data_IF_422600348812
#
_entry.id   IF_422600348812
#
_cell.length_a   1.000
_cell.length_b   1.000
_cell.length_c   1.000
_cell.angle_alpha   90.00
_cell.angle_beta   90.00
_cell.angle_gamma   90.00
#
_symmetry.space_group_name_H-M   'P 1'
#
loop_
_entity.id
_entity.type
_entity.pdbx_description
1 polymer ?
#
# COMPACT_ATOMS: atom_id res chain seq x y z
N UNK A 1 18.67 8.78 -26.52
CA UNK A 1 17.52 9.27 -25.96
C UNK A 1 17.71 8.60 -24.79
N UNK A 2 18.11 9.42 -23.19
CA UNK A 2 18.28 9.14 -22.54
C UNK A 2 16.93 8.57 -21.57
N UNK A 3 17.04 7.12 -20.98
CA UNK A 3 16.04 6.53 -20.39
C UNK A 3 15.50 7.75 -19.18
N UNK A 4 14.24 8.33 -18.86
CA UNK A 4 13.84 8.46 -17.98
C UNK A 4 13.26 7.75 -17.25
N UNK A 5 13.77 7.88 -15.35
CA UNK A 5 12.97 6.93 -14.63
C UNK A 5 12.36 7.86 -13.56
N UNK A 6 11.82 7.25 -12.77
CA UNK A 6 11.33 7.64 -11.24
C UNK A 6 11.56 6.18 -10.39
N UNK A 7 12.70 6.92 -8.79
CA UNK A 7 12.70 5.50 -8.09
C UNK A 7 11.69 6.13 -7.10
N UNK A 8 10.45 5.46 -6.77
CA UNK A 8 9.70 6.27 -5.74
C UNK A 8 9.60 4.68 -4.34
N UNK A 9 10.37 5.61 -3.72
CA UNK A 9 10.84 4.64 -2.25
C UNK A 9 9.66 5.00 -1.30
N UNK A 10 9.15 3.82 -0.94
CA UNK A 10 7.97 3.21 0.42
C UNK A 10 8.54 2.46 1.36
N UNK A 11 8.67 3.50 2.55
CA UNK A 11 9.27 2.62 3.38
C UNK A 11 7.92 2.91 4.32
N UNK A 12 7.71 1.15 4.94
CA UNK A 12 6.34 1.56 6.39
C UNK A 12 5.72 0.25 5.98
N UNK A 13 4.48 0.62 6.57
CA UNK A 13 3.13 -0.83 6.69
C UNK A 13 2.58 -1.10 5.25
N UNK A 14 1.46 -1.72 5.41
CA UNK A 14 0.92 -2.42 4.59
C UNK A 14 -0.22 -1.11 4.00
N UNK A 15 -0.82 -0.36 4.54
CA UNK A 15 -1.52 0.00 4.57
C UNK A 15 -1.01 1.90 3.82
N UNK A 16 0.46 2.06 4.39
CA UNK A 16 0.94 2.90 3.19
C UNK A 16 1.49 2.65 1.95
N UNK A 17 1.70 1.27 2.04
CA UNK A 17 1.97 0.96 0.50
C UNK A 17 0.81 0.88 -0.36
N UNK A 18 -0.26 0.73 0.01
CA UNK A 18 -1.85 0.74 -0.62
C UNK A 18 -2.12 2.20 -0.73
N UNK A 19 -1.84 2.88 0.16
CA UNK A 19 -1.82 4.14 -0.34
C UNK A 19 -1.17 5.05 -0.94
N UNK A 20 0.02 4.39 -1.51
CA UNK A 20 1.50 4.79 -2.35
C UNK A 20 0.66 4.55 -3.55
N UNK A 21 -0.28 3.32 -4.05
CA UNK A 21 -0.36 3.13 -5.22
C UNK A 21 -1.05 4.17 -5.97
N UNK A 22 -2.02 5.28 -5.29
CA UNK A 22 -3.00 5.77 -5.48
C UNK A 22 -1.94 7.33 -5.81
N UNK A 23 -0.69 7.62 -4.96
CA UNK A 23 0.29 8.60 -5.36
C UNK A 23 1.29 7.95 -6.51
N UNK A 24 1.53 6.68 -6.96
CA UNK A 24 1.96 6.18 -8.18
C UNK A 24 1.31 6.37 -9.36
N UNK A 25 -0.15 6.70 -9.45
CA UNK A 25 -1.18 7.30 -10.23
C UNK A 25 -0.70 8.73 -10.47
N UNK A 26 -0.58 9.58 -9.59
CA UNK A 26 -0.72 10.47 -9.23
C UNK A 26 1.14 11.16 -10.36
N UNK A 27 1.88 10.65 -9.61
CA UNK A 27 3.25 10.72 -10.43
C UNK A 27 3.28 10.31 -12.01
N UNK A 28 3.02 9.37 -12.10
CA UNK A 28 2.65 8.87 -13.89
C UNK A 28 1.83 9.55 -14.53
N UNK A 29 0.56 10.20 -13.95
CA UNK A 29 -0.08 11.33 -14.62
C UNK A 29 0.58 12.41 -15.12
N UNK A 30 1.70 12.79 -14.15
CA UNK A 30 2.59 14.08 -14.19
C UNK A 30 3.88 14.00 -14.64
N UNK A 31 4.21 12.60 -14.84
CA UNK A 31 5.73 12.16 -15.58
C UNK A 31 5.20 10.98 -16.50
N UNK A 32 4.36 11.02 -17.33
CA UNK A 32 4.02 9.62 -18.47
C UNK A 32 5.32 9.21 -19.01
N UNK A 33 6.11 10.02 -19.54
CA UNK A 33 7.13 9.52 -20.19
C UNK A 33 8.76 8.96 -18.93
N UNK A 34 8.43 8.57 -18.06
CA UNK A 34 9.33 8.11 -17.09
C UNK A 34 8.51 6.84 -16.66
N UNK A 35 9.16 5.54 -16.18
CA UNK A 35 9.07 4.56 -16.01
C UNK A 35 9.22 4.36 -14.11
N UNK A 36 8.23 3.96 -13.72
CA UNK A 36 8.21 3.96 -12.17
C UNK A 36 8.73 2.59 -11.60
N UNK A 37 9.95 2.51 -10.91
CA UNK A 37 10.83 1.98 -10.05
C UNK A 37 10.67 1.96 -8.72
N UNK A 38 9.59 1.20 -8.47
CA UNK A 38 9.01 1.03 -6.66
C UNK A 38 9.98 0.51 -6.26
N UNK A 39 10.26 0.68 -4.63
CA UNK A 39 10.94 0.14 -3.41
C UNK A 39 9.82 -0.07 -2.61
N UNK A 40 10.10 -0.73 -1.65
CA UNK A 40 9.05 -1.23 -0.70
C UNK A 40 8.91 -2.62 0.41
N UNK A 41 8.31 -2.70 1.42
CA UNK A 41 8.01 -3.49 1.95
C UNK A 41 7.06 -4.59 1.72
N UNK A 42 6.17 -4.27 0.85
CA UNK A 42 5.14 -5.27 0.89
C UNK A 42 5.01 -5.66 -0.55
N UNK A 43 5.42 -6.44 -1.23
CA UNK A 43 5.47 -6.64 -3.11
C UNK A 43 3.97 -7.03 -3.36
N UNK A 44 2.96 -7.73 -2.84
CA UNK A 44 1.84 -7.88 -3.07
C UNK A 44 0.79 -6.98 -3.55
N UNK A 45 1.19 -5.79 -2.94
CA UNK A 45 0.43 -4.59 -3.28
C UNK A 45 0.97 -4.22 -4.58
N UNK A 46 2.24 -4.16 -5.10
CA UNK A 46 2.98 -4.06 -6.38
C UNK A 46 2.43 -4.80 -8.03
N UNK A 47 2.18 -6.09 -7.35
CA UNK A 47 1.74 -7.00 -8.53
C UNK A 47 0.89 -6.43 -9.30
N UNK A 48 1.13 -6.53 -10.46
CA UNK A 48 0.74 -6.25 -12.04
C UNK A 48 -0.11 -5.02 -11.82
N UNK A 49 0.63 -4.10 -11.12
CA UNK A 49 0.18 -2.43 -10.91
C UNK A 49 1.00 -1.88 -12.17
N UNK A 50 -0.29 -1.25 -13.12
CA UNK A 50 0.11 -1.08 -14.13
C UNK A 50 1.05 0.34 -14.72
N UNK A 51 0.98 1.44 -13.52
CA UNK A 51 1.73 2.36 -13.57
C UNK A 51 4.20 2.28 -13.26
N UNK A 52 3.46 0.59 -12.74
CA UNK A 52 4.59 0.23 -12.06
C UNK A 52 5.70 -0.75 -13.05
N UNK A 53 6.74 -0.51 -13.41
CA UNK A 53 7.52 -1.03 -14.47
C UNK A 53 8.59 -2.08 -12.98
N UNK A 54 8.97 -1.67 -12.17
CA UNK A 54 9.73 -2.51 -11.59
C UNK A 54 9.73 -2.57 -10.04
N UNK A 55 9.44 -3.61 -9.17
CA UNK A 55 9.48 -3.55 -8.00
C UNK A 55 10.44 -4.03 -7.44
N UNK A 56 11.59 -3.45 -6.29
CA UNK A 56 12.32 -3.93 -5.44
C UNK A 56 11.84 -3.88 -3.96
N UNK A 57 11.99 -5.00 -3.04
CA UNK A 57 12.15 -5.62 -1.52
C UNK A 57 12.69 -4.33 -1.25
N UNK A 58 12.54 -3.48 0.11
CA UNK A 58 13.51 -2.76 0.96
C UNK A 58 14.68 -3.80 1.44
N UNK A 59 15.88 -3.14 1.40
CA UNK A 59 17.09 -3.95 1.64
C UNK A 59 17.59 -4.31 0.70
N UNK A 60 16.85 -5.19 -0.25
CA UNK A 60 17.40 -5.97 -1.57
C UNK A 60 17.37 -5.25 -2.49
N UNK A 61 17.92 -4.57 -3.31
CA UNK A 61 18.12 -3.21 -4.33
C UNK A 61 19.41 -3.89 -5.33
N UNK A 62 19.40 -4.89 -5.77
CA UNK A 62 21.07 -5.20 -6.26
C UNK A 62 20.94 -4.20 -7.90
N UNK A 63 22.05 -4.14 -7.95
CA UNK A 63 22.40 -2.94 -9.26
C UNK A 63 21.38 -1.87 -9.53
N UNK A 64 20.82 -1.37 -8.64
CA UNK A 64 19.62 -0.91 -8.79
C UNK A 64 20.31 1.18 -8.99
N UNK A 65 21.87 1.35 -8.81
CA UNK A 65 22.55 2.34 -9.26
C UNK A 65 23.00 2.03 -10.57
N UNK A 66 23.20 0.87 -11.12
CA UNK A 66 23.76 0.79 -12.58
C UNK A 66 22.72 0.61 -13.39
N UNK A 67 21.11 -0.07 -13.22
CA UNK A 67 20.55 -0.34 -14.02
C UNK A 67 19.33 0.74 -14.18
N UNK A 68 19.25 1.85 -13.06
CA UNK A 68 18.11 2.88 -13.24
C UNK A 68 18.73 4.44 -12.79
N UNK A 69 20.24 4.19 -12.29
CA UNK A 69 20.94 6.09 -11.40
C UNK A 69 21.59 6.57 -12.61
N UNK A 70 22.90 5.31 -12.69
CA UNK A 70 24.47 6.16 -13.57
C UNK A 70 23.27 6.35 -14.92
N UNK A 71 23.98 7.10 -15.31
CA UNK A 71 24.18 8.10 -16.74
C UNK A 71 22.01 7.93 -17.20
N UNK A 72 21.28 7.89 -16.05
CA UNK A 72 19.96 8.30 -16.42
C UNK A 72 19.46 9.60 -16.07
N UNK A 73 18.94 9.20 -16.46
CA UNK A 73 17.88 10.70 -15.81
C UNK A 73 16.70 10.00 -15.04
N UNK A 74 17.18 10.53 -13.57
CA UNK A 74 16.16 9.46 -12.56
C UNK A 74 16.14 10.45 -11.42
N UNK A 75 14.28 10.65 -11.51
CA UNK A 75 14.12 11.23 -10.11
C UNK A 75 13.82 9.93 -8.65
N UNK A 76 14.07 11.10 -8.24
CA UNK A 76 14.23 10.11 -6.57
C UNK A 76 13.39 10.74 -5.37
N UNK A 77 12.21 9.83 -5.02
CA UNK A 77 11.11 10.12 -4.41
C UNK A 77 10.83 9.60 -3.47
N UNK A 78 11.51 9.74 -1.77
CA UNK A 78 11.35 9.30 -0.65
C UNK A 78 10.83 10.30 0.01
N UNK A 79 10.08 10.91 0.05
CA UNK A 79 9.24 12.15 0.75
C UNK A 79 8.25 10.95 1.90
N UNK A 80 8.52 11.53 3.18
CA UNK A 80 7.39 10.89 4.20
C UNK A 80 6.38 11.71 4.71
N UNK A 81 4.93 11.20 4.03
CA UNK A 81 4.03 12.22 4.06
C UNK A 81 3.47 12.50 5.57
N UNK A 82 3.79 11.32 6.79
CA UNK A 82 3.72 10.91 7.96
C UNK A 82 3.96 12.62 8.80
N UNK A 83 5.17 12.52 8.45
CA UNK A 83 5.91 14.16 8.89
C UNK A 83 5.13 15.52 8.31
N UNK A 84 4.52 15.30 7.24
CA UNK A 84 3.92 16.54 6.13
C UNK A 84 2.94 17.15 7.61
N UNK A 85 3.03 18.57 7.83
CA UNK A 85 1.83 19.46 8.87
C UNK A 85 0.78 19.75 8.41
N UNK A 86 0.48 19.91 7.24
CA UNK A 86 -1.60 18.90 6.69
C UNK A 86 -2.11 17.88 7.51
N UNK A 87 -1.45 16.71 7.08
CA UNK A 87 -1.56 15.69 7.70
C UNK A 87 -1.55 15.75 9.47
N UNK A 88 -0.22 15.52 9.47
CA UNK A 88 -0.66 16.02 11.73
C UNK A 88 -1.62 17.00 12.09
N UNK A 89 -1.73 17.93 11.23
CA UNK A 89 -2.33 18.68 11.73
C UNK A 89 -4.39 18.03 11.15
N UNK A 90 -4.48 17.21 10.80
CA UNK A 90 -5.71 16.57 10.14
C UNK A 90 -6.21 17.32 9.34
N UNK A 91 -5.10 18.00 8.77
CA UNK A 91 -6.36 19.17 7.40
C UNK A 91 -6.16 18.11 5.97
N UNK A 92 -5.14 17.41 5.52
CA UNK A 92 -5.17 16.99 4.28
C UNK A 92 -4.97 15.39 4.33
N UNK A 93 -5.53 15.12 3.92
CA UNK A 93 -5.47 13.33 3.46
C UNK A 93 -4.03 12.77 3.21
N UNK A 94 -3.48 11.93 3.78
CA UNK A 94 -1.77 10.97 3.76
C UNK A 94 -1.81 11.30 2.14
N UNK A 95 -2.24 10.76 1.45
CA UNK A 95 -2.30 10.78 -0.04
C UNK A 95 -2.05 11.67 -0.72
N UNK A 96 -3.07 12.99 -0.18
CA UNK A 96 -2.65 14.62 -0.53
C UNK A 96 -1.39 15.19 -0.02
N UNK A 97 -0.87 14.83 1.26
CA UNK A 97 0.42 15.35 1.63
C UNK A 97 1.53 14.84 1.07
N UNK A 98 1.57 13.54 0.97
CA UNK A 98 2.57 12.84 -0.05
C UNK A 98 2.82 13.30 -1.78
N UNK A 99 1.36 13.68 -2.43
CA UNK A 99 1.80 14.28 -3.19
C UNK A 99 2.09 15.72 -3.39
N UNK A 100 1.52 16.66 -2.28
CA UNK A 100 2.15 17.70 -2.25
C UNK A 100 3.80 17.89 -1.68
N UNK A 101 4.58 16.83 -1.22
CA UNK A 101 5.76 16.61 -0.66
C UNK A 101 6.78 16.49 -1.90
N UNK A 102 6.20 15.88 -2.69
CA UNK A 102 6.91 15.59 -4.29
C UNK A 102 6.18 16.43 -5.43
N UNK A 103 5.59 17.02 -5.28
CA UNK A 103 5.03 18.05 -5.86
C UNK A 103 4.18 17.94 -7.14
N UNK A 104 3.50 16.63 -7.36
CA UNK A 104 2.37 15.89 -7.95
C UNK A 104 1.36 16.50 -7.30
N UNK A 105 0.23 17.17 -8.40
CA UNK A 105 -1.08 17.26 -8.37
C UNK A 105 -1.66 16.85 -8.04
N UNK A 106 -2.44 16.40 -6.71
CA UNK A 106 -3.56 15.18 -6.83
C UNK A 106 -4.84 16.06 -6.71
N UNK A 107 -5.55 14.67 -7.40
CA UNK A 107 -6.98 14.71 -8.20
C UNK A 107 -7.63 14.07 -7.42
N UNK A 108 -7.72 13.39 -6.62
CA UNK A 108 -8.31 12.31 -6.02
C UNK A 108 -8.34 10.97 -6.61
N UNK A 109 -6.78 10.52 -7.05
CA UNK A 109 -6.71 9.18 -6.98
C UNK A 109 -7.30 7.80 -5.77
N UNK A 110 -7.33 7.44 -6.06
CA UNK A 110 -7.62 5.85 -5.29
C UNK A 110 -6.76 4.70 -5.18
N UNK A 111 -6.58 4.73 -4.33
CA UNK A 111 -5.91 3.35 -3.91
C UNK A 111 -6.16 1.91 -4.79
N UNK A 112 -5.44 1.62 -5.79
CA UNK A 112 -6.01 0.32 -6.39
C UNK A 112 -4.75 -1.12 -6.29
N UNK A 113 -5.38 -2.39 -6.03
CA UNK A 113 -4.50 -3.88 -5.97
C UNK A 113 -4.83 -4.46 -7.16
N UNK A 114 -4.37 -5.43 -7.43
CA UNK A 114 -4.45 -5.70 -8.76
C UNK A 114 -3.85 -7.39 -8.22
N UNK A 115 -5.05 -8.30 -8.35
CA UNK A 115 -4.90 -10.11 -8.20
C UNK A 115 -4.23 -10.60 -9.01
N UNK A 116 -3.29 -10.90 -8.42
CA UNK A 116 -2.54 -12.35 -9.47
C UNK A 116 -3.44 -13.54 -9.84
N UNK A 117 -3.35 -14.12 -10.69
CA UNK A 117 -4.40 -15.41 -11.23
C UNK A 117 -4.02 -16.21 -9.80
N UNK A 118 -3.19 -16.69 -9.14
CA UNK A 118 -2.85 -17.72 -8.03
C UNK A 118 -3.58 -17.47 -7.01
N UNK A 119 -3.79 -15.43 -6.85
CA UNK A 119 -4.52 -15.25 -5.65
C UNK A 119 -5.93 -15.02 -5.69
N UNK A 120 -6.16 -14.80 -6.93
CA UNK A 120 -7.63 -14.90 -7.49
C UNK A 120 -8.31 -16.43 -7.23
N UNK A 121 -7.61 -17.52 -7.96
CA UNK A 121 -7.87 -18.69 -7.69
C UNK A 121 -8.44 -19.43 -5.88
N UNK A 122 -6.83 -18.74 -5.27
CA UNK A 122 -7.32 -18.99 -4.07
C UNK A 122 -8.38 -18.66 -3.31
N UNK A 123 -8.64 -17.13 -3.49
CA UNK A 123 -9.80 -16.77 -2.79
C UNK A 123 -11.07 -17.34 -3.61
N UNK A 124 -11.29 -18.22 -4.58
CA UNK A 124 -12.58 -18.75 -4.94
C UNK A 124 -12.63 -19.91 -4.34
N UNK A 125 -11.06 -21.07 -4.08
CA UNK A 125 -11.46 -22.17 -3.59
C UNK A 125 -11.66 -22.11 -2.01
N UNK A 126 -11.15 -20.66 -1.41
CA UNK A 126 -11.57 -20.21 0.12
C UNK A 126 -13.12 -20.24 0.37
N UNK A 127 -13.45 -19.63 -0.57
CA UNK A 127 -14.90 -18.43 -0.24
C UNK A 127 -15.81 -19.06 -1.18
N UNK A 128 -15.35 -19.55 -2.57
CA UNK A 128 -16.70 -20.15 -3.53
C UNK A 128 -17.53 -21.17 -3.16
N UNK A 129 -17.18 -21.69 -1.81
CA UNK A 129 -18.21 -23.06 -1.39
C UNK A 129 -19.38 -22.66 -0.24
N UNK A 130 -19.88 -21.14 -0.43
CA UNK A 130 -20.93 -20.82 0.80
C UNK A 130 -21.54 -20.06 -0.11
N UNK A 131 -22.90 -19.83 0.13
CA UNK A 131 -23.64 -19.16 -0.70
C UNK A 131 -24.12 -17.55 -0.30
N UNK A 132 -23.40 -17.19 1.13
CA UNK A 132 -23.69 -16.52 2.11
C UNK A 132 -22.60 -15.56 1.69
N UNK A 133 -23.55 -14.01 1.78
CA UNK A 133 -22.63 -12.83 1.40
C UNK A 133 -21.34 -12.26 2.19
N UNK A 134 -20.16 -12.23 1.76
CA UNK A 134 -18.67 -11.79 2.58
C UNK A 134 -18.78 -10.72 3.50
N UNK A 135 -18.49 -11.04 4.47
CA UNK A 135 -18.08 -9.76 5.36
C UNK A 135 -16.76 -9.62 5.90
N UNK A 136 -16.41 -9.12 5.47
CA UNK A 136 -14.90 -8.90 5.91
C UNK A 136 -14.57 -7.88 6.82
N UNK A 137 -14.20 -7.84 8.02
CA UNK A 137 -13.43 -7.06 9.76
C UNK A 137 -12.23 -6.71 9.56
N UNK A 138 -12.00 -5.95 10.30
CA UNK A 138 -10.28 -6.11 10.79
C UNK A 138 -10.44 -5.38 11.92
N UNK A 139 -10.00 -6.05 12.64
CA UNK A 139 -10.26 -5.64 14.02
C UNK A 139 -8.64 -5.82 15.12
N UNK A 140 -7.61 -5.73 14.26
CA UNK A 140 -6.10 -5.23 14.84
C UNK A 140 -5.58 -4.83 14.13
N UNK A 141 -4.28 -4.17 14.59
CA UNK A 141 -3.63 -3.37 13.43
C UNK A 141 -2.38 -4.19 13.39
N UNK A 142 -1.11 -3.62 12.89
CA UNK A 142 -0.29 -4.04 12.28
C UNK A 142 0.68 -3.96 13.71
N UNK A 143 1.47 -5.34 13.90
CA UNK A 143 2.70 -5.76 14.44
C UNK A 143 3.02 -7.00 14.33
N UNK A 144 4.27 -6.97 14.05
CA UNK A 144 4.76 -8.66 14.28
C UNK A 144 5.90 -8.79 15.04
N UNK A 145 6.09 -9.96 15.50
CA UNK A 145 7.45 -9.97 16.41
C UNK A 145 8.79 -9.30 15.67
N UNK A 146 9.74 -8.89 15.86
CA UNK A 146 9.59 -8.79 17.48
C UNK A 146 8.91 -7.55 17.82
N UNK A 147 8.54 -6.73 17.21
CA UNK A 147 8.42 -5.03 17.52
C UNK A 147 6.91 -5.19 18.36
N UNK A 148 6.57 -6.18 18.52
CA UNK A 148 5.04 -6.97 19.13
C UNK A 148 5.17 -7.97 20.35
N UNK A 149 5.85 -7.70 21.30
CA UNK A 149 5.80 -8.82 22.74
C UNK A 149 4.74 -9.47 23.13
N UNK A 150 3.44 -8.57 23.14
CA UNK A 150 2.79 -8.94 24.03
C UNK A 150 1.40 -9.64 22.56
N UNK A 151 0.31 -10.24 23.11
CA UNK A 151 -0.50 -11.18 22.38
C UNK A 151 -1.66 -9.94 21.58
N UNK A 152 -1.53 -8.73 22.48
CA UNK A 152 -2.71 -7.57 21.79
C UNK A 152 -1.95 -6.74 21.61
N UNK A 153 -1.94 -5.55 21.10
CA UNK A 153 -1.91 -3.88 21.22
C UNK A 153 -3.28 -2.99 21.70
N UNK A 154 -2.83 -2.72 22.81
CA UNK A 154 -4.10 -1.98 23.41
C UNK A 154 -4.80 -0.34 22.50
N UNK A 155 -3.07 -0.01 21.37
CA UNK A 155 -3.79 1.21 21.05
C UNK A 155 -4.03 0.47 19.41
N UNK A 156 -4.18 -0.67 19.21
CA UNK A 156 -4.16 -0.69 17.79
C UNK A 156 -5.57 -1.91 18.15
N UNK A 157 -5.51 -2.77 18.54
CA UNK A 157 -6.46 -3.92 18.86
C UNK A 157 -7.77 -3.45 19.90
N UNK A 158 -8.80 -3.96 19.01
CA UNK A 158 -9.91 -4.24 19.65
C UNK A 158 -10.40 -5.00 20.83
N UNK A 159 -10.88 -5.09 21.66
CA UNK A 159 -11.49 -6.18 22.81
C UNK A 159 -12.14 -6.92 22.02
N UNK A 160 -11.48 -8.11 22.20
CA UNK A 160 -12.35 -9.57 21.69
C UNK A 160 -13.88 -9.44 22.39
N UNK A 161 -13.99 -9.09 23.48
CA UNK A 161 -15.15 -8.94 23.89
C UNK A 161 -16.58 -8.36 23.08
N UNK A 162 -15.88 -7.13 23.03
CA UNK A 162 -16.51 -6.08 22.15
C UNK A 162 -16.43 -6.54 20.88
N UNK A 163 -15.92 -7.05 19.96
CA UNK A 163 -16.11 -7.40 18.74
C UNK A 163 -16.97 -8.58 18.70
N UNK A 164 -16.80 -9.41 19.47
CA UNK A 164 -17.75 -10.73 18.94
C UNK A 164 -19.16 -10.05 19.09
N UNK A 165 -19.57 -9.08 20.20
CA UNK A 165 -20.80 -8.40 20.29
C UNK A 165 -21.36 -7.64 18.91
N UNK A 166 -20.52 -7.17 18.33
CA UNK A 166 -20.57 -6.70 16.62
C UNK A 166 -20.67 -7.03 15.96
N UNK A 167 -20.45 -8.26 16.21
CA UNK A 167 -20.51 -9.30 14.94
C UNK A 167 -21.81 -10.44 14.76
N UNK A 168 -22.27 -10.29 16.35
CA UNK A 168 -23.23 -11.29 16.72
C UNK A 168 -24.31 -11.02 15.40
N UNK A 169 -24.96 -9.73 15.23
CA UNK A 169 -25.93 -9.43 14.22
C UNK A 169 -25.98 -10.21 12.86
N UNK A 170 -24.44 -10.27 12.69
CA UNK A 170 -24.05 -10.95 11.37
C UNK A 170 -23.98 -12.09 10.73
N UNK A 171 -23.17 -12.88 11.94
CA UNK A 171 -23.24 -14.28 12.04
C UNK A 171 -24.31 -15.27 11.34
N UNK A 172 -25.43 -14.91 11.49
CA UNK A 172 -26.53 -15.72 10.82
C UNK A 172 -26.43 -15.63 9.19
N UNK A 173 -26.10 -14.47 8.93
CA UNK A 173 -26.64 -13.63 7.26
C UNK A 173 -24.95 -13.49 6.56
N UNK A 174 -24.00 -13.82 6.92
CA UNK A 174 -22.65 -13.31 6.24
C UNK A 174 -21.58 -14.65 6.90
N UNK A 175 -20.74 -15.12 5.62
CA UNK A 175 -18.98 -14.98 6.17
C UNK A 175 -18.80 -14.27 6.72
N UNK A 176 -18.21 -14.29 8.19
CA UNK A 176 -17.44 -13.18 8.34
C UNK A 176 -15.99 -13.99 8.32
N UNK A 177 -15.20 -13.21 7.86
CA UNK A 177 -13.72 -12.90 7.35
C UNK A 177 -12.67 -11.47 8.27
#
# INVERSE_FOLDING_TARGET
VNEKRIIFHVEGGIGKNIMATAVAKAIKKKHPDRDIITIGSWPAIWFNHPDVERFYALGNTPYIFEDYIRDKDTLIYKQEPYHHHGYINKQVHCIEAWCDLLGVEYNGEKPDIYLTHSESEMARMQFGSSDKPIFVFQTNGGGTPPNQQHPMSWVRDAPLPTVLKMLEPFMEKYNLI
#
